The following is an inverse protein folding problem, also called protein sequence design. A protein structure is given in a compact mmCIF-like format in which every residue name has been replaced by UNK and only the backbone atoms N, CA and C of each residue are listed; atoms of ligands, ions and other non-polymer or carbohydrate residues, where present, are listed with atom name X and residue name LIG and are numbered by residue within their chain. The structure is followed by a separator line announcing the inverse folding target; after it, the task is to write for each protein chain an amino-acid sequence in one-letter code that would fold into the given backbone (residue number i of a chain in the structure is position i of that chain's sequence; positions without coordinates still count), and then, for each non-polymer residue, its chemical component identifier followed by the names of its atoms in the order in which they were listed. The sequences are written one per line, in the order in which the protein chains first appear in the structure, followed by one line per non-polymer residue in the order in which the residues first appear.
data_IF_979111344643
#
_entry.id   IF_979111344643
#
_cell.length_a   1.000
_cell.length_b   1.000
_cell.length_c   1.000
_cell.angle_alpha   90.00
_cell.angle_beta   90.00
_cell.angle_gamma   90.00
#
_symmetry.space_group_name_H-M   'P 1'
#
loop_
_entity.id
_entity.type
_entity.pdbx_description
1 polymer ?
#
# COMPACT_ATOMS: atom_id res chain seq x y z
N UNK A 1 -10.99 24.48 -17.88
CA UNK A 1 -10.46 22.83 -17.56
C UNK A 1 -9.47 22.64 -17.93
N UNK A 2 -8.11 22.08 -16.74
CA UNK A 2 -6.82 21.94 -16.98
C UNK A 2 -6.78 20.65 -18.30
N UNK A 3 -5.17 21.13 -18.70
CA UNK A 3 -5.09 20.05 -19.60
C UNK A 3 -5.27 18.40 -19.33
N UNK A 4 -4.79 18.10 -18.08
CA UNK A 4 -4.86 16.68 -17.42
C UNK A 4 -6.83 16.22 -17.32
N UNK A 5 -6.84 17.14 -17.51
CA UNK A 5 -8.72 16.10 -16.93
C UNK A 5 -8.96 16.05 -18.57
N UNK A 6 -8.93 16.47 -19.36
CA UNK A 6 -9.33 15.75 -20.39
C UNK A 6 -8.59 14.75 -21.24
N UNK A 7 -7.40 14.84 -20.69
CA UNK A 7 -6.80 13.29 -20.59
C UNK A 7 -6.97 11.99 -20.67
N UNK A 8 -7.54 12.56 -18.79
CA UNK A 8 -8.03 11.17 -18.28
C UNK A 8 -9.43 10.77 -18.58
N UNK A 9 -10.30 11.63 -18.72
CA UNK A 9 -12.12 11.60 -19.31
C UNK A 9 -11.43 10.61 -20.77
N UNK A 10 -10.96 11.32 -21.95
CA UNK A 10 -10.13 10.56 -23.21
C UNK A 10 -10.26 8.88 -22.69
N UNK A 11 -9.21 8.83 -21.96
CA UNK A 11 -8.87 7.47 -21.53
C UNK A 11 -9.90 6.27 -21.12
N UNK A 12 -11.18 6.59 -20.17
CA UNK A 12 -11.95 6.68 -19.68
C UNK A 12 -12.82 6.04 -20.86
N UNK A 13 -13.19 7.12 -21.60
CA UNK A 13 -14.38 6.86 -22.91
C UNK A 13 -13.28 5.55 -23.99
N UNK A 14 -12.13 5.44 -24.08
CA UNK A 14 -11.73 4.61 -24.63
C UNK A 14 -11.61 3.35 -24.20
N UNK A 15 -11.39 3.04 -22.80
CA UNK A 15 -11.47 1.84 -22.00
C UNK A 15 -12.83 1.25 -21.83
N UNK A 16 -13.90 2.04 -21.97
CA UNK A 16 -15.58 1.94 -21.89
C UNK A 16 -15.90 1.28 -23.31
N UNK A 17 -15.26 1.79 -24.50
CA UNK A 17 -15.51 0.78 -25.51
C UNK A 17 -14.64 0.11 -26.35
N UNK A 18 -13.80 -0.69 -25.15
CA UNK A 18 -12.95 -2.07 -25.76
C UNK A 18 -13.82 -2.79 -24.67
N UNK A 19 -13.83 -2.60 -22.98
CA UNK A 19 -14.41 -3.94 -22.38
C UNK A 19 -15.66 -3.37 -21.97
N UNK A 20 -16.57 -3.38 -22.46
CA UNK A 20 -18.14 -3.68 -21.51
C UNK A 20 -17.86 -4.22 -20.44
N UNK A 21 -18.60 -3.39 -19.28
CA UNK A 21 -18.76 -4.01 -18.19
C UNK A 21 -20.02 -4.07 -17.84
N UNK A 22 -20.57 -5.54 -16.65
CA UNK A 22 -22.20 -5.56 -16.43
C UNK A 22 -22.32 -4.06 -16.24
N UNK A 23 -23.51 -3.89 -15.73
CA UNK A 23 -24.75 -3.10 -15.52
C UNK A 23 -24.28 -2.39 -14.42
N UNK A 24 -23.81 -3.27 -13.31
CA UNK A 24 -23.42 -2.52 -12.09
C UNK A 24 -22.22 -2.47 -11.75
N UNK A 25 -20.87 -2.43 -12.38
CA UNK A 25 -19.70 -2.32 -12.20
C UNK A 25 -19.02 -0.74 -13.19
N UNK A 26 -18.18 -0.07 -12.43
CA UNK A 26 -17.83 0.81 -12.84
C UNK A 26 -15.96 0.78 -12.96
N UNK A 27 -15.40 1.45 -14.11
CA UNK A 27 -13.76 1.61 -13.78
C UNK A 27 -13.58 2.91 -12.48
N UNK A 28 -12.55 2.30 -12.15
CA UNK A 28 -12.22 2.74 -10.92
C UNK A 28 -10.86 2.91 -11.17
N UNK A 29 -10.44 4.31 -10.41
CA UNK A 29 -8.32 4.20 -10.08
C UNK A 29 -8.55 3.16 -9.16
N UNK A 30 -7.12 2.92 -9.00
CA UNK A 30 -6.60 1.98 -7.63
C UNK A 30 -6.35 2.94 -6.33
N UNK A 31 -5.94 4.02 -6.71
CA UNK A 31 -6.52 5.03 -6.06
C UNK A 31 -7.43 5.76 -5.53
N UNK A 32 -8.76 5.63 -5.87
CA UNK A 32 -9.85 5.94 -5.64
C UNK A 32 -10.07 4.50 -5.06
N UNK A 33 -9.35 3.45 -4.42
CA UNK A 33 -10.04 1.94 -3.75
C UNK A 33 -9.60 2.39 -2.34
N UNK A 34 -8.22 2.60 -1.95
CA UNK A 34 -7.87 3.03 -0.88
C UNK A 34 -6.66 4.15 -0.53
N UNK A 35 -6.57 4.33 0.57
CA UNK A 35 -5.09 5.10 0.93
C UNK A 35 -4.08 4.78 0.94
N UNK A 36 -3.28 4.95 0.41
CA UNK A 36 -1.51 4.39 0.44
C UNK A 36 -0.31 5.68 1.31
N UNK A 37 -0.20 4.84 2.32
CA UNK A 37 0.89 5.69 3.08
C UNK A 37 2.08 5.47 3.52
N UNK A 38 2.88 5.89 2.18
CA UNK A 38 4.44 5.36 2.39
C UNK A 38 5.01 5.73 3.68
N UNK A 39 5.90 4.88 4.00
CA UNK A 39 6.65 5.03 5.21
C UNK A 39 7.89 6.31 5.16
N UNK A 40 8.58 6.09 6.11
CA UNK A 40 9.38 7.19 6.39
C UNK A 40 11.23 6.28 5.59
N UNK A 41 11.75 7.54 5.35
CA UNK A 41 13.58 7.49 5.05
C UNK A 41 14.05 6.74 6.34
N UNK A 42 14.18 5.91 6.76
CA UNK A 42 15.75 5.82 7.51
C UNK A 42 17.02 5.89 7.15
N UNK A 43 17.76 6.08 8.20
CA UNK A 43 19.51 6.21 7.42
C UNK A 43 19.91 5.36 8.72
N UNK A 44 21.20 4.75 8.82
CA UNK A 44 21.90 4.17 9.95
C UNK A 44 22.12 4.59 10.72
N UNK A 45 22.17 5.87 10.61
CA UNK A 45 22.38 6.93 11.95
C UNK A 45 20.92 7.15 12.87
N UNK A 46 20.40 6.72 12.35
CA UNK A 46 18.28 6.82 13.06
C UNK A 46 18.33 5.83 13.34
N UNK A 47 19.12 4.09 13.61
CA UNK A 47 18.65 3.36 14.20
C UNK A 47 19.17 3.66 15.55
N UNK A 48 18.63 3.00 16.74
CA UNK A 48 18.29 2.78 17.94
C UNK A 48 18.69 1.32 18.28
N UNK A 49 18.85 1.08 19.51
CA UNK A 49 18.61 -0.01 19.83
C UNK A 49 17.84 -0.37 21.09
N UNK A 50 17.17 0.34 21.36
CA UNK A 50 15.38 0.04 21.67
C UNK A 50 14.46 0.88 21.32
N UNK A 51 13.27 0.74 21.14
CA UNK A 51 12.31 1.11 20.97
C UNK A 51 11.18 0.75 19.81
N UNK A 52 10.72 1.06 18.81
CA UNK A 52 9.91 0.23 17.81
C UNK A 52 10.30 -0.23 16.77
N UNK A 53 9.87 -1.38 16.38
CA UNK A 53 10.90 -2.49 15.08
C UNK A 53 9.98 -1.21 13.86
N UNK A 54 11.56 -0.95 13.08
CA UNK A 54 10.85 -0.61 11.54
C UNK A 54 10.74 -1.81 10.60
N UNK A 55 10.01 -2.05 9.85
CA UNK A 55 9.26 -2.75 9.23
C UNK A 55 10.50 -2.55 7.93
N UNK A 56 10.61 -3.58 7.19
CA UNK A 56 11.61 -3.79 6.19
C UNK A 56 10.71 -4.74 5.15
N UNK A 57 11.67 -5.04 3.93
CA UNK A 57 10.85 -5.88 3.30
C UNK A 57 11.20 -6.91 3.59
N UNK A 58 12.77 -7.52 3.69
CA UNK A 58 13.22 -9.00 4.33
C UNK A 58 12.48 -9.02 5.79
N UNK A 59 11.69 -8.33 6.43
CA UNK A 59 10.78 -8.55 7.80
C UNK A 59 9.66 -9.10 7.48
N UNK A 60 8.91 -8.53 5.77
CA UNK A 60 7.43 -8.83 5.57
C UNK A 60 7.83 -10.31 4.71
N UNK A 61 9.10 -10.85 4.34
CA UNK A 61 9.49 -12.06 4.34
C UNK A 61 9.70 -12.84 4.76
N UNK A 62 9.78 -12.30 6.29
CA UNK A 62 9.62 -13.40 7.28
C UNK A 62 11.17 -13.69 7.78
N UNK A 63 12.03 -12.81 7.86
CA UNK A 63 13.25 -12.12 8.34
C UNK A 63 13.09 -11.53 9.85
N UNK A 64 13.48 -12.57 10.89
CA UNK A 64 13.18 -11.31 12.43
C UNK A 64 14.45 -10.48 12.82
N UNK A 65 14.98 -9.99 11.93
CA UNK A 65 16.40 -9.12 11.81
C UNK A 65 15.50 -7.59 11.59
N UNK A 66 15.53 -7.18 12.94
CA UNK A 66 15.13 -5.87 12.78
C UNK A 66 16.07 -4.71 13.14
N UNK A 67 16.32 -3.77 12.93
CA UNK A 67 16.64 -2.21 13.46
C UNK A 67 15.31 -1.46 14.10
N UNK A 68 15.83 -0.65 14.86
CA UNK A 68 14.20 0.12 15.69
C UNK A 68 15.14 1.18 15.78
N UNK A 69 13.72 2.10 16.20
CA UNK A 69 13.21 3.78 16.01
C UNK A 69 13.03 3.85 17.36
N UNK A 70 13.07 4.40 18.10
CA UNK A 70 13.32 5.71 19.24
C UNK A 70 12.71 7.01 19.34
N UNK A 71 12.78 7.56 18.50
CA UNK A 71 12.58 9.19 17.76
C UNK A 71 10.92 9.12 17.74
N UNK A 72 10.52 10.72 17.53
CA UNK A 72 9.27 10.86 16.91
C UNK A 72 9.12 10.86 15.75
N UNK A 73 7.79 10.12 15.32
CA UNK A 73 7.41 9.71 14.16
C UNK A 73 6.24 10.47 14.16
N UNK A 74 5.48 10.84 12.64
CA UNK A 74 4.49 11.12 12.52
C UNK A 74 3.62 9.96 12.49
N UNK A 75 2.17 10.06 12.84
CA UNK A 75 0.69 9.14 13.49
C UNK A 75 1.15 7.92 12.54
N UNK A 76 0.71 8.94 11.26
CA UNK A 76 0.81 8.20 9.70
C UNK A 76 1.59 6.79 9.92
N UNK A 77 2.95 7.42 10.36
CA UNK A 77 4.23 6.17 10.00
C UNK A 77 3.92 5.04 11.37
N UNK A 78 2.88 5.20 12.47
CA UNK A 78 3.11 3.62 13.37
C UNK A 78 2.25 2.84 12.78
N UNK A 79 2.32 1.70 12.63
CA UNK A 79 1.58 0.63 12.36
C UNK A 79 1.02 -0.38 13.65
N UNK A 80 0.15 -1.06 13.16
CA UNK A 80 -0.18 -2.11 14.36
C UNK A 80 -0.84 -3.32 13.69
N UNK A 81 -0.90 -4.19 14.26
CA UNK A 81 -1.27 -6.12 14.29
C UNK A 81 -2.59 -5.74 13.40
N UNK A 82 -2.65 -6.05 12.16
CA UNK A 82 -4.06 -6.46 11.31
C UNK A 82 -3.81 -4.86 10.21
N UNK A 83 -2.64 -4.20 10.35
CA UNK A 83 -2.68 -3.23 9.22
C UNK A 83 -2.41 -4.16 8.18
N UNK A 84 -2.42 -3.35 7.02
CA UNK A 84 -2.70 -4.25 5.00
C UNK A 84 -1.16 -3.25 4.89
N UNK A 85 -0.37 -4.08 5.06
CA UNK A 85 0.97 -3.71 4.14
C UNK A 85 1.37 -4.26 2.56
N UNK A 86 1.43 -2.99 1.37
CA UNK A 86 2.21 -3.54 0.42
C UNK A 86 3.30 -3.04 0.54
N UNK A 87 4.12 -3.99 -0.30
CA UNK A 87 5.79 -3.68 -0.26
C UNK A 87 5.62 -3.66 -2.26
N UNK A 88 6.64 -2.16 -2.39
CA UNK A 88 7.31 -2.49 -3.64
C UNK A 88 8.69 -2.34 -3.61
N UNK A 89 9.03 -3.47 -4.04
CA UNK A 89 10.09 -3.89 -4.27
C UNK A 89 10.81 -4.82 -5.60
N UNK A 90 10.74 -4.54 -7.05
CA UNK A 90 10.25 -5.60 -8.10
C UNK A 90 9.21 -6.26 -7.95
N UNK A 91 8.52 -6.46 -6.54
CA UNK A 91 7.02 -6.64 -6.70
C UNK A 91 6.34 -6.19 -5.87
N UNK A 92 4.89 -6.14 -5.78
CA UNK A 92 3.90 -5.69 -5.69
C UNK A 92 3.20 -7.28 -4.67
N UNK A 93 3.98 -7.07 -3.64
CA UNK A 93 3.22 -7.92 -2.52
C UNK A 93 2.22 -7.71 -1.46
N UNK A 94 1.21 -8.46 -1.24
CA UNK A 94 0.60 -7.67 0.02
C UNK A 94 0.86 -8.40 1.18
N UNK A 95 0.45 -7.67 2.48
CA UNK A 95 0.97 -8.83 3.54
C UNK A 95 -0.41 -8.12 4.63
N UNK A 96 -0.90 -8.91 5.91
CA UNK A 96 -1.72 -8.63 6.85
C UNK A 96 -0.49 -8.71 7.72
N UNK A 97 0.06 -7.44 8.92
CA UNK A 97 0.85 -7.09 9.46
C UNK A 97 0.48 -7.84 10.37
N UNK A 98 1.60 -8.36 11.61
CA UNK A 98 1.03 -9.42 12.64
C UNK A 98 2.39 -9.01 13.78
N UNK A 99 3.20 -8.36 13.92
CA UNK A 99 4.26 -8.11 14.68
C UNK A 99 4.14 -7.04 15.52
N UNK A 100 2.72 -6.40 15.98
CA UNK A 100 2.65 -4.93 17.05
C UNK A 100 2.85 -4.32 16.75
N UNK A 101 2.85 -3.51 17.74
CA UNK A 101 3.60 -1.95 16.89
C UNK A 101 4.66 -1.85 16.16
N UNK A 102 4.58 -1.53 15.60
CA UNK A 102 6.15 -0.99 14.53
C UNK A 102 5.93 0.10 13.97
N UNK A 103 7.18 0.91 13.62
CA UNK A 103 7.37 2.22 12.87
C UNK A 103 7.41 1.49 10.79
N UNK A 104 6.85 2.07 9.97
CA UNK A 104 6.31 2.12 8.73
C UNK A 104 8.06 2.47 8.12
N UNK A 105 9.39 1.49 7.26
CA UNK A 105 9.91 2.07 6.00
C UNK A 105 9.71 2.54 4.77
N UNK A 106 10.32 3.33 4.33
CA UNK A 106 10.35 3.78 3.18
C UNK A 106 10.01 2.63 1.96
N UNK A 107 9.51 2.64 1.01
CA UNK A 107 8.88 1.29 -0.51
C UNK A 107 7.93 0.37 0.43
N UNK A 108 7.20 0.66 1.58
CA UNK A 108 6.30 -0.17 2.17
C UNK A 108 4.98 0.82 2.28
N UNK A 109 4.01 0.58 1.91
CA UNK A 109 2.94 1.89 1.93
C UNK A 109 1.54 0.92 3.19
N UNK A 110 1.49 1.32 4.14
CA UNK A 110 0.48 1.10 4.90
C UNK A 110 -1.23 1.42 3.84
N UNK A 111 -1.81 0.25 3.85
CA UNK A 111 -3.06 0.52 2.98
C UNK A 111 -4.45 0.75 3.63
N UNK A 112 -5.34 1.64 3.79
CA UNK A 112 -6.36 1.86 4.68
C UNK A 112 -7.60 1.49 3.22
N UNK A 113 -7.64 0.65 3.26
CA UNK A 113 -9.26 0.26 2.27
C UNK A 113 -10.30 0.43 2.39
N UNK A 114 -10.91 1.55 1.32
CA UNK A 114 -12.14 2.00 1.50
C UNK A 114 -13.48 0.85 1.32
N UNK A 115 -14.03 0.57 2.18
CA UNK A 115 -14.62 -0.83 2.39
C UNK A 115 -16.02 -0.17 1.36
N UNK A 116 -16.19 0.97 2.12
CA UNK A 116 -17.81 1.74 0.46
C UNK A 116 -17.51 1.21 -0.56
N UNK A 117 -16.33 0.88 -1.43
CA UNK A 117 -16.23 1.12 -2.81
C UNK A 117 -15.71 -0.31 -3.25
N UNK A 118 -15.16 -1.16 -2.26
CA UNK A 118 -14.59 -2.59 -2.64
C UNK A 118 -14.58 -2.94 -1.52
N UNK A 119 -14.70 -4.38 -1.34
CA UNK A 119 -14.44 -5.58 -0.32
C UNK A 119 -12.76 -5.89 -0.16
N UNK A 120 -12.67 -6.36 1.00
CA UNK A 120 -11.30 -7.33 1.30
C UNK A 120 -10.52 -8.16 0.36
N UNK A 121 -11.66 -9.25 -0.13
CA UNK A 121 -11.17 -10.58 -0.79
C UNK A 121 -11.35 -9.63 -2.46
N UNK A 122 -11.53 -9.31 -2.75
CA UNK A 122 -11.86 -8.47 -3.97
C UNK A 122 -10.34 -7.61 -4.49
N UNK A 123 -10.02 -6.73 -3.18
CA UNK A 123 -8.95 -5.67 -3.49
C UNK A 123 -7.41 -6.69 -3.31
N UNK A 124 -7.67 -7.66 -2.69
CA UNK A 124 -6.30 -8.85 -2.51
C UNK A 124 -6.39 -9.04 -4.07
N UNK A 125 -7.45 -9.88 -4.18
CA UNK A 125 -7.21 -10.49 -5.66
C UNK A 125 -6.98 -9.77 -6.50
N UNK A 126 -7.68 -8.61 -7.10
CA UNK A 126 -6.87 -7.12 -7.78
C UNK A 126 -5.36 -7.63 -8.01
N UNK A 127 -5.10 -7.48 -6.83
CA UNK A 127 -3.74 -7.05 -6.43
C UNK A 127 -2.55 -8.12 -6.99
N UNK A 128 -2.95 -9.20 -6.43
CA UNK A 128 -3.26 -10.75 -6.68
C UNK A 128 -2.57 -11.31 -8.40
N UNK A 129 -3.77 -10.67 -9.26
CA UNK A 129 -3.94 -11.01 -10.50
C UNK A 129 -3.04 -9.79 -11.10
N UNK A 130 -3.06 -9.11 -11.16
CA UNK A 130 -1.95 -8.28 -11.82
C UNK A 130 -0.40 -8.48 -11.87
N UNK A 131 -0.09 -9.42 -10.78
CA UNK A 131 1.83 -9.59 -10.67
C UNK A 131 2.10 -11.13 -11.32
N UNK A 132 1.23 -11.90 -11.28
CA UNK A 132 2.09 -13.01 -12.28
C UNK A 132 1.71 -13.14 -13.38
N UNK A 133 3.03 -12.29 -14.25
CA UNK A 133 3.53 -12.25 -15.37
C UNK A 133 4.83 -12.36 -15.09
#
# INVERSE_FOLDING_TARGET
MPTQYKNEQNKKNKMSELYKLPAWWEWKKLGELAEYVNGMAFKPKDWSNIGLPIIRIQNLNGSDDFNYFSGEAKEKYYVKSGDILISWSASLDVYKWQGGNAILNQHIFNTIINYDVVDYDFFITLLNIHYQR
#
